data_IF_109219095648
#
_entry.id   IF_109219095648
#
_cell.length_a   1.000
_cell.length_b   1.000
_cell.length_c   1.000
_cell.angle_alpha   90.00
_cell.angle_beta   90.00
_cell.angle_gamma   90.00
#
_symmetry.space_group_name_H-M   'P 1'
#
loop_
_entity.id
_entity.type
_entity.pdbx_description
1 polymer ?
#
# COMPACT_ATOMS: atom_id res chain seq x y z
N UNK A 1 47.79 18.80 -44.20
CA UNK A 1 46.61 20.15 -44.44
C UNK A 1 45.65 19.51 -42.75
N UNK A 2 45.92 20.40 -41.80
CA UNK A 2 45.18 20.31 -40.31
C UNK A 2 44.60 18.74 -39.95
N UNK A 3 45.47 18.58 -39.10
CA UNK A 3 44.50 17.78 -38.31
C UNK A 3 44.39 19.09 -36.76
N UNK A 4 43.28 19.02 -36.71
CA UNK A 4 42.22 19.78 -35.35
C UNK A 4 42.37 18.61 -34.28
N UNK A 5 43.12 18.90 -33.28
CA UNK A 5 43.33 18.07 -32.11
C UNK A 5 42.55 18.77 -30.99
N UNK A 6 41.10 18.27 -30.74
CA UNK A 6 40.04 18.46 -29.91
C UNK A 6 40.31 18.77 -28.40
N UNK A 7 40.83 19.58 -28.17
CA UNK A 7 41.56 20.06 -26.66
C UNK A 7 40.67 19.50 -25.72
N UNK A 8 41.41 18.44 -25.00
CA UNK A 8 40.86 17.92 -24.05
C UNK A 8 39.72 18.72 -22.93
N UNK A 9 38.78 18.72 -22.91
CA UNK A 9 37.72 18.98 -22.12
C UNK A 9 38.67 18.87 -20.72
N UNK A 10 38.75 19.73 -20.24
CA UNK A 10 39.23 19.66 -18.63
C UNK A 10 38.05 19.39 -17.56
N UNK A 11 37.57 18.50 -17.19
CA UNK A 11 36.29 18.04 -16.41
C UNK A 11 36.65 18.51 -14.98
N UNK A 12 37.64 19.33 -14.99
CA UNK A 12 37.50 19.85 -13.49
C UNK A 12 36.60 20.99 -12.72
N UNK A 13 35.53 20.44 -12.25
CA UNK A 13 34.62 20.88 -11.86
C UNK A 13 35.13 22.65 -11.10
N UNK A 14 34.44 23.81 -12.01
CA UNK A 14 35.75 24.99 -11.07
C UNK A 14 35.30 25.54 -9.81
N UNK A 15 35.78 25.57 -8.84
CA UNK A 15 34.88 25.52 -7.37
C UNK A 15 34.61 27.06 -7.61
N UNK A 16 34.68 27.56 -7.79
CA UNK A 16 34.56 29.86 -7.71
C UNK A 16 33.31 29.85 -9.30
N UNK A 17 32.92 28.93 -9.91
CA UNK A 17 31.57 28.69 -10.80
C UNK A 17 30.33 29.26 -9.87
N UNK A 18 29.67 30.54 -9.96
CA UNK A 18 28.04 30.33 -9.53
C UNK A 18 27.13 29.25 -9.79
N UNK A 19 27.62 28.41 -10.61
CA UNK A 19 26.88 27.19 -11.02
C UNK A 19 27.63 26.16 -9.90
N UNK A 20 28.45 26.51 -9.57
CA UNK A 20 29.25 25.13 -8.38
C UNK A 20 28.65 25.79 -7.36
N UNK A 21 28.75 26.81 -7.34
CA UNK A 21 28.51 27.33 -5.68
C UNK A 21 26.72 26.81 -5.45
N UNK A 22 25.89 27.23 -6.40
CA UNK A 22 24.59 27.12 -6.10
C UNK A 22 24.14 25.72 -6.46
N UNK A 23 25.25 24.63 -6.98
CA UNK A 23 24.41 23.19 -6.56
C UNK A 23 25.24 22.83 -5.50
N UNK A 24 25.92 22.95 -5.15
CA UNK A 24 26.20 22.88 -3.44
C UNK A 24 25.54 23.36 -2.42
N UNK A 25 25.20 24.34 -2.68
CA UNK A 25 23.57 25.46 -1.42
C UNK A 25 22.55 24.26 -1.63
N UNK A 26 22.33 24.02 -3.35
CA UNK A 26 20.87 23.25 -3.18
C UNK A 26 21.20 21.86 -2.62
N UNK A 27 22.16 21.12 -2.93
CA UNK A 27 22.84 19.84 -2.25
C UNK A 27 22.50 19.55 -0.61
N UNK A 28 22.87 20.89 -0.26
CA UNK A 28 23.12 20.96 0.99
C UNK A 28 21.44 21.40 1.53
N UNK A 29 20.77 21.98 1.19
CA UNK A 29 19.47 22.32 1.51
C UNK A 29 18.53 21.07 1.09
N UNK A 30 18.53 20.12 0.03
CA UNK A 30 17.86 19.05 -0.07
C UNK A 30 18.45 17.96 0.80
N UNK A 31 19.65 18.17 1.44
CA UNK A 31 20.49 17.06 2.48
C UNK A 31 19.89 17.50 3.92
N UNK A 32 19.24 18.82 4.10
CA UNK A 32 18.61 19.17 5.28
C UNK A 32 17.23 18.84 5.55
N UNK A 33 16.68 18.97 3.86
CA UNK A 33 15.47 18.53 3.91
C UNK A 33 15.10 16.90 3.94
N UNK A 34 16.01 16.48 4.41
CA UNK A 34 15.62 14.80 4.68
C UNK A 34 16.08 14.43 5.50
N UNK A 35 17.05 15.48 6.05
CA UNK A 35 17.23 15.05 7.34
C UNK A 35 16.10 15.08 8.34
N UNK A 36 15.59 16.41 8.18
CA UNK A 36 14.41 16.68 9.21
C UNK A 36 13.07 15.90 8.61
N UNK A 37 12.98 15.03 7.85
CA UNK A 37 12.45 14.46 7.16
C UNK A 37 12.53 13.44 8.16
N UNK A 38 13.75 12.16 8.21
CA UNK A 38 13.88 11.45 8.19
C UNK A 38 14.03 11.20 9.78
N UNK A 39 14.45 12.84 10.70
CA UNK A 39 13.86 12.47 12.04
C UNK A 39 12.94 12.29 13.06
N UNK A 40 11.49 12.49 12.56
CA UNK A 40 9.98 11.99 13.10
C UNK A 40 10.01 10.66 12.45
N UNK A 41 10.23 10.20 11.41
CA UNK A 41 10.77 8.39 10.70
C UNK A 41 11.28 7.97 12.63
N UNK A 42 12.33 8.43 12.40
CA UNK A 42 13.28 7.60 13.51
C UNK A 42 12.95 7.66 14.96
N UNK A 43 11.88 8.75 15.05
CA UNK A 43 11.85 9.04 16.73
C UNK A 43 10.03 8.03 16.40
N UNK A 44 9.34 8.03 15.36
CA UNK A 44 8.30 7.48 15.71
C UNK A 44 8.61 5.22 15.55
N UNK A 45 9.35 5.55 14.87
CA UNK A 45 9.99 3.60 15.21
C UNK A 45 10.49 3.55 16.47
N UNK A 46 11.85 3.96 16.60
CA UNK A 46 11.72 4.62 18.49
C UNK A 46 11.11 4.28 19.64
N UNK A 47 10.33 5.37 19.53
CA UNK A 47 8.97 5.51 20.66
C UNK A 47 7.63 4.22 20.36
N UNK A 48 7.74 3.23 18.76
CA UNK A 48 6.71 2.36 18.67
C UNK A 48 7.72 1.02 19.29
N UNK A 49 8.69 0.59 19.18
CA UNK A 49 9.58 -0.22 19.44
C UNK A 49 10.00 -0.17 20.56
N UNK A 50 10.09 0.76 21.41
CA UNK A 50 9.96 1.04 23.16
C UNK A 50 8.92 0.72 23.78
N UNK A 51 8.39 1.21 23.61
CA UNK A 51 6.88 1.18 24.31
C UNK A 51 6.06 0.43 23.87
N UNK A 52 5.99 -0.36 22.84
CA UNK A 52 5.31 -1.43 22.06
C UNK A 52 6.15 -3.04 22.66
N UNK A 53 7.34 -3.31 22.75
CA UNK A 53 7.71 -4.12 23.38
C UNK A 53 7.47 -4.55 25.07
N UNK A 54 7.08 -3.07 25.77
CA UNK A 54 6.89 -3.45 27.25
C UNK A 54 5.38 -4.23 27.50
N UNK A 55 4.83 -4.01 26.37
CA UNK A 55 3.29 -5.05 26.23
C UNK A 55 3.09 -6.15 25.65
N UNK A 56 4.25 -6.73 24.77
CA UNK A 56 4.23 -7.94 24.28
C UNK A 56 3.96 -9.26 25.16
N UNK A 57 2.79 -9.41 25.16
CA UNK A 57 2.96 -10.69 25.74
C UNK A 57 1.65 -11.84 25.37
N UNK A 58 1.31 -12.65 25.60
CA UNK A 58 0.99 -13.28 25.01
C UNK A 58 -0.81 -13.79 24.65
N UNK A 59 -1.14 -13.06 25.96
CA UNK A 59 -2.84 -12.35 26.03
C UNK A 59 -2.96 -11.21 25.09
N UNK A 60 -1.89 -10.20 24.56
CA UNK A 60 -2.18 -9.65 23.16
C UNK A 60 -2.96 -10.31 22.01
N UNK A 61 -2.49 -11.45 21.98
CA UNK A 61 -2.84 -12.44 20.58
C UNK A 61 -3.73 -13.29 21.08
N UNK A 62 -4.28 -13.49 22.00
CA UNK A 62 -5.64 -14.54 22.66
C UNK A 62 -6.32 -13.93 22.93
N UNK A 63 -6.58 -12.86 23.72
CA UNK A 63 -7.51 -12.00 24.24
C UNK A 63 -8.41 -10.91 23.71
N UNK A 64 -9.34 -10.38 23.99
CA UNK A 64 -10.09 -9.61 23.51
C UNK A 64 -9.36 -8.11 24.28
N UNK A 65 -10.16 -7.01 23.39
CA UNK A 65 -9.77 -6.22 24.07
C UNK A 65 -10.48 -5.37 25.38
N UNK A 66 -9.60 -4.83 26.12
CA UNK A 66 -10.34 -5.18 28.01
C UNK A 66 -11.17 -3.75 28.09
N UNK A 67 -12.37 -3.77 28.56
CA UNK A 67 -12.80 -2.75 29.46
C UNK A 67 -11.75 -1.31 29.72
N UNK A 68 -12.47 -0.30 29.83
CA UNK A 68 -11.57 0.86 29.90
C UNK A 68 -11.46 0.94 31.35
N UNK A 69 -10.07 0.92 31.53
CA UNK A 69 -9.38 0.82 32.90
C UNK A 69 -8.73 -0.16 33.71
N UNK A 70 -9.10 -1.12 32.97
CA UNK A 70 -8.60 -2.64 33.09
C UNK A 70 -7.26 -3.02 32.15
N UNK A 71 -6.23 -3.86 32.80
CA UNK A 71 -5.27 -3.57 32.63
C UNK A 71 -5.42 -5.29 31.51
N UNK A 72 -5.84 -6.14 31.69
CA UNK A 72 -6.02 -7.19 31.52
C UNK A 72 -6.62 -7.54 29.74
N UNK A 73 -6.15 -7.83 28.94
CA UNK A 73 -6.87 -7.90 27.58
C UNK A 73 -5.81 -7.91 26.67
N UNK A 74 -6.14 -8.29 25.56
CA UNK A 74 -5.65 -8.63 24.13
C UNK A 74 -6.04 -7.38 23.00
N UNK A 75 -5.48 -7.71 21.81
CA UNK A 75 -5.78 -7.12 20.60
C UNK A 75 -6.03 -8.19 19.52
N UNK A 76 -6.38 -9.25 20.02
CA UNK A 76 -6.39 -10.69 18.82
C UNK A 76 -7.41 -10.48 17.65
N UNK A 77 -8.81 -9.45 18.22
CA UNK A 77 -9.79 -9.48 17.52
C UNK A 77 -9.64 -8.45 16.35
N UNK A 78 -8.45 -7.43 16.63
CA UNK A 78 -7.89 -6.27 15.62
C UNK A 78 -7.25 -6.85 14.40
N UNK A 79 -6.50 -7.72 14.82
CA UNK A 79 -5.58 -8.74 14.14
C UNK A 79 -6.17 -9.27 13.33
N UNK A 80 -7.11 -10.23 13.53
CA UNK A 80 -8.37 -10.87 12.45
C UNK A 80 -8.88 -10.10 11.93
N UNK A 81 -9.44 -8.85 12.29
CA UNK A 81 -10.14 -7.79 11.31
C UNK A 81 -9.20 -7.07 10.72
N UNK A 82 -8.38 -6.91 10.47
CA UNK A 82 -7.72 -5.84 9.30
C UNK A 82 -7.26 -7.49 8.57
N UNK A 83 -7.04 -8.62 8.60
CA UNK A 83 -6.43 -9.94 7.98
C UNK A 83 -8.01 -9.59 7.27
N UNK A 84 -9.28 -10.15 7.40
CA UNK A 84 -10.59 -9.78 7.31
C UNK A 84 -10.49 -8.94 6.16
N UNK A 85 -10.76 -7.66 6.62
CA UNK A 85 -10.89 -6.32 5.72
C UNK A 85 -10.09 -6.34 4.49
N UNK A 86 -8.65 -6.54 4.99
CA UNK A 86 -7.63 -6.30 3.84
C UNK A 86 -7.95 -7.53 2.70
N UNK A 87 -8.13 -8.63 2.93
CA UNK A 87 -8.35 -9.93 2.52
C UNK A 87 -9.58 -9.27 1.46
N UNK A 88 -10.90 -8.94 2.08
CA UNK A 88 -11.75 -8.62 1.12
C UNK A 88 -11.32 -7.54 -0.16
N UNK A 89 -10.72 -6.71 0.50
CA UNK A 89 -10.15 -5.49 0.06
C UNK A 89 -9.03 -6.07 -1.37
N UNK A 90 -8.41 -6.91 -1.18
CA UNK A 90 -7.37 -7.77 -1.81
C UNK A 90 -8.49 -8.62 -3.05
N UNK A 91 -9.20 -9.04 -2.45
CA UNK A 91 -10.06 -9.89 -3.38
C UNK A 91 -10.95 -9.03 -4.70
N UNK A 92 -10.60 -7.96 -4.23
CA UNK A 92 -11.94 -7.19 -5.35
C UNK A 92 -10.58 -6.14 -5.88
N UNK A 93 -9.56 -5.99 -5.31
CA UNK A 93 -8.58 -4.58 -5.73
C UNK A 93 -7.98 -5.23 -6.92
N UNK A 94 -7.07 -6.77 -6.42
CA UNK A 94 -6.32 -7.20 -7.53
C UNK A 94 -6.67 -7.72 -8.64
N UNK A 95 -7.65 -8.50 -8.83
CA UNK A 95 -7.91 -8.90 -10.42
C UNK A 95 -8.65 -7.51 -10.48
N UNK A 96 -9.26 -6.68 -10.71
CA UNK A 96 -10.02 -5.19 -11.04
C UNK A 96 -8.56 -4.73 -11.63
N UNK A 97 -7.82 -4.67 -10.83
CA UNK A 97 -6.62 -3.67 -11.01
C UNK A 97 -5.52 -4.56 -11.89
N UNK A 98 -5.46 -5.93 -11.80
CA UNK A 98 -4.55 -6.65 -12.74
C UNK A 98 -4.85 -6.80 -14.26
N UNK A 99 -6.58 -6.71 -14.38
CA UNK A 99 -7.08 -6.86 -15.31
C UNK A 99 -7.12 -5.55 -16.54
N UNK A 100 -7.20 -4.59 -15.42
CA UNK A 100 -7.28 -2.98 -16.17
C UNK A 100 -5.76 -2.21 -16.25
N UNK A 101 -5.19 -3.29 -16.02
CA UNK A 101 -3.54 -2.84 -15.85
C UNK A 101 -3.18 -3.29 -17.55
N UNK A 102 -3.49 -4.74 -17.76
CA UNK A 102 -3.33 -5.98 -18.85
C UNK A 102 -3.88 -4.96 -20.14
N UNK A 103 -5.38 -4.40 -19.87
CA UNK A 103 -6.15 -4.02 -20.78
C UNK A 103 -4.97 -2.63 -20.96
N UNK A 104 -4.79 -1.63 -20.16
CA UNK A 104 -4.09 -0.37 -20.50
C UNK A 104 -2.36 -0.17 -21.02
N UNK A 105 -1.73 -1.48 -21.15
CA UNK A 105 -0.39 -1.34 -21.27
C UNK A 105 -0.71 -2.60 -23.02
N UNK A 106 -1.26 -3.76 -22.91
CA UNK A 106 -1.38 -4.63 -24.23
C UNK A 106 -2.28 -4.40 -25.04
N UNK A 107 -3.45 -4.20 -24.61
CA UNK A 107 -4.92 -3.63 -25.46
C UNK A 107 -5.17 -2.19 -26.13
N UNK A 108 -5.10 -1.12 -25.45
CA UNK A 108 -5.52 0.08 -25.21
C UNK A 108 -5.25 0.61 -26.46
N UNK A 109 -3.42 0.71 -26.84
CA UNK A 109 -2.85 1.13 -27.53
C UNK A 109 -3.23 2.82 -27.05
N UNK A 110 -3.49 4.10 -27.83
CA UNK A 110 -3.61 5.56 -27.86
C UNK A 110 -5.10 6.11 -27.64
N UNK A 111 -5.94 5.19 -27.39
CA UNK A 111 -6.98 4.97 -27.80
C UNK A 111 -7.82 6.04 -26.60
N UNK A 112 -8.98 7.09 -26.28
CA UNK A 112 -9.37 7.80 -25.49
C UNK A 112 -9.98 6.84 -24.16
N UNK A 113 -10.25 5.63 -24.17
CA UNK A 113 -10.70 5.04 -22.90
C UNK A 113 -9.74 4.74 -22.22
N UNK A 114 -8.16 4.48 -22.68
CA UNK A 114 -7.02 4.34 -21.67
C UNK A 114 -6.58 5.80 -20.93
N UNK A 115 -6.69 6.78 -21.95
CA UNK A 115 -6.82 7.92 -21.71
C UNK A 115 -7.58 8.39 -20.32
N UNK A 116 -8.54 8.17 -20.27
CA UNK A 116 -9.62 8.48 -18.98
C UNK A 116 -9.73 7.51 -18.53
N UNK A 117 -9.40 6.00 -18.14
CA UNK A 117 -8.61 4.99 -17.50
C UNK A 117 -7.58 6.07 -16.75
N UNK A 118 -6.50 6.09 -17.68
CA UNK A 118 -5.24 7.00 -17.05
C UNK A 118 -5.62 7.83 -15.89
N UNK A 119 -6.04 8.85 -16.37
CA UNK A 119 -6.77 9.93 -15.33
C UNK A 119 -7.75 9.89 -15.05
N UNK A 120 -8.76 9.00 -14.69
CA UNK A 120 -9.36 8.76 -13.50
C UNK A 120 -8.74 7.81 -12.64
N UNK A 121 -7.54 6.99 -12.72
CA UNK A 121 -6.43 6.37 -11.79
C UNK A 121 -6.01 7.56 -10.81
N UNK A 122 -4.74 8.35 -11.96
CA UNK A 122 -4.62 9.73 -11.65
C UNK A 122 -5.34 10.46 -10.37
N UNK A 123 -6.81 10.62 -10.95
CA UNK A 123 -7.11 11.25 -9.87
C UNK A 123 -7.28 10.62 -8.53
N UNK A 124 -7.74 9.66 -8.72
CA UNK A 124 -7.95 8.46 -7.70
C UNK A 124 -6.64 8.74 -6.57
N UNK A 125 -5.48 8.80 -7.17
CA UNK A 125 -4.27 8.59 -6.30
C UNK A 125 -4.42 9.84 -5.49
N UNK A 126 -5.08 11.16 -6.49
CA UNK A 126 -4.43 12.48 -5.97
C UNK A 126 -5.68 12.92 -4.33
N UNK A 127 -6.98 11.74 -4.44
CA UNK A 127 -7.69 11.90 -3.50
C UNK A 127 -7.52 11.25 -2.51
N UNK A 128 -8.05 12.31 -0.78
CA UNK A 128 -7.36 12.00 0.53
C UNK A 128 -8.20 10.50 0.68
N UNK A 129 -7.47 10.11 2.01
CA UNK A 129 -8.15 8.64 2.38
C UNK A 129 -9.17 9.37 2.57
N UNK A 130 -9.94 9.59 3.38
CA UNK A 130 -11.17 10.16 4.13
C UNK A 130 -11.46 10.21 3.00
N UNK A 131 -11.82 11.22 1.98
CA UNK A 131 -13.02 10.88 0.93
C UNK A 131 -13.25 9.87 -0.01
N UNK A 132 -12.42 9.07 -0.07
CA UNK A 132 -12.39 7.81 -0.32
C UNK A 132 -13.40 7.14 0.67
N UNK A 133 -13.38 7.34 1.78
CA UNK A 133 -14.01 6.44 3.20
C UNK A 133 -15.62 6.88 2.86
N UNK A 134 -15.38 8.19 3.00
CA UNK A 134 -17.33 8.82 3.07
C UNK A 134 -17.75 8.38 1.96
N UNK A 135 -17.41 8.12 0.94
CA UNK A 135 -17.74 7.75 -0.52
C UNK A 135 -18.24 6.53 -0.71
N UNK A 136 -17.64 5.16 -0.27
CA UNK A 136 -18.09 4.42 0.21
C UNK A 136 -18.67 3.96 1.45
N UNK A 137 -19.06 4.96 2.17
CA UNK A 137 -19.85 4.96 3.51
C UNK A 137 -21.31 5.68 2.79
N UNK A 138 -21.08 6.52 1.93
CA UNK A 138 -22.82 7.10 1.20
C UNK A 138 -23.16 6.28 0.26
N UNK A 139 -22.06 5.22 -0.58
CA UNK A 139 -22.65 4.23 -1.23
C UNK A 139 -23.35 3.27 -0.61
N UNK A 140 -22.53 2.64 0.60
CA UNK A 140 -23.25 1.24 0.76
C UNK A 140 -23.87 1.52 2.36
N UNK A 141 -23.43 2.05 3.30
CA UNK A 141 -23.82 1.93 4.31
C UNK A 141 -24.95 3.41 4.00
N UNK A 142 -25.10 4.79 3.98
CA UNK A 142 -26.40 5.68 3.91
C UNK A 142 -27.21 4.63 3.09
N UNK A 143 -26.83 4.32 1.98
CA UNK A 143 -27.78 3.63 1.53
C UNK A 143 -28.66 3.01 1.53
N UNK A 144 -28.25 2.49 2.22
CA UNK A 144 -29.02 1.19 3.03
C UNK A 144 -28.75 -0.53 2.57
N UNK A 145 -27.91 -0.18 1.35
CA UNK A 145 -27.35 -1.25 1.27
C UNK A 145 -26.76 -2.42 1.93
N UNK A 146 -25.71 -2.12 3.01
CA UNK A 146 -24.96 -2.85 3.35
C UNK A 146 -25.28 -1.90 4.94
N UNK A 147 -25.10 -2.41 5.87
CA UNK A 147 -24.41 -1.41 7.53
C UNK A 147 -23.05 -1.49 7.65
N UNK A 148 -22.77 -1.24 9.02
CA UNK A 148 -20.95 -0.63 8.80
C UNK A 148 -20.74 -2.37 9.05
N UNK A 149 -19.54 -2.35 8.54
CA UNK A 149 -19.18 -3.76 8.05
C UNK A 149 -18.01 -4.05 7.53
N UNK A 150 -17.43 -5.23 7.80
CA UNK A 150 -15.91 -5.66 6.82
C UNK A 150 -16.03 -5.41 5.51
N UNK A 151 -17.54 -5.80 5.18
CA UNK A 151 -17.01 -5.95 3.38
C UNK A 151 -17.75 -4.26 2.95
N UNK A 152 -18.41 -3.17 3.92
CA UNK A 152 -18.05 -1.92 3.93
C UNK A 152 -16.96 -1.32 3.79
N UNK A 153 -15.96 -1.71 4.88
CA UNK A 153 -14.59 -1.22 5.22
C UNK A 153 -13.50 -1.87 4.01
N UNK A 154 -13.99 -3.30 2.95
CA UNK A 154 -12.90 -3.75 2.49
C UNK A 154 -13.29 -3.04 1.11
N UNK A 155 -14.96 -2.61 0.64
CA UNK A 155 -14.52 -1.91 -0.98
C UNK A 155 -14.01 -0.29 -0.63
N UNK A 156 -13.69 0.15 0.76
CA UNK A 156 -13.40 0.98 1.17
C UNK A 156 -12.14 1.59 0.78
N UNK A 157 -11.53 0.20 1.09
CA UNK A 157 -9.76 -0.48 1.22
C UNK A 157 -9.47 -0.61 -0.25
N UNK A 158 -10.80 -1.81 -1.23
CA UNK A 158 -10.15 -1.65 -2.63
C UNK A 158 -10.58 -0.57 -3.29
N UNK A 159 -10.85 0.67 -3.30
CA UNK A 159 -10.79 2.01 -3.98
C UNK A 159 -9.66 2.43 -3.73
N UNK A 160 -8.94 2.43 -2.55
CA UNK A 160 -7.43 2.77 -2.09
C UNK A 160 -6.43 2.23 -2.93
N UNK A 161 -6.79 0.82 -2.83
CA UNK A 161 -5.81 -0.10 -3.78
C UNK A 161 -5.82 0.16 -4.72
N UNK A 162 -6.46 0.21 -5.52
CA UNK A 162 -6.80 -0.03 -7.23
C UNK A 162 -5.64 0.92 -7.56
N UNK A 163 -5.89 2.24 -7.34
CA UNK A 163 -4.75 3.15 -8.41
C UNK A 163 -3.40 2.27 -8.11
N UNK A 164 -2.71 2.48 -7.03
CA UNK A 164 -1.73 1.72 -6.99
C UNK A 164 -1.39 -0.01 -7.48
N UNK A 165 -2.33 -0.69 -7.27
CA UNK A 165 -2.55 -2.08 -8.39
C UNK A 165 -2.21 -1.52 -9.75
N UNK A 166 -3.48 -0.93 -10.60
CA UNK A 166 -2.87 -0.40 -11.32
C UNK A 166 -1.74 0.33 -12.19
N UNK A 167 -1.35 1.01 -11.35
CA UNK A 167 -0.10 1.59 -11.80
C UNK A 167 1.20 0.63 -11.92
N UNK A 168 1.50 0.26 -10.77
CA UNK A 168 2.43 -0.90 -10.81
C UNK A 168 2.43 -2.11 -11.78
N UNK A 169 1.33 -2.44 -12.01
CA UNK A 169 1.08 -3.82 -12.78
C UNK A 169 0.92 -2.64 -14.22
N UNK A 170 1.01 -1.74 -14.55
CA UNK A 170 0.93 -1.01 -15.76
C UNK A 170 2.51 -1.09 -16.28
N UNK A 171 3.30 -0.78 -15.18
CA UNK A 171 4.80 -0.60 -15.39
C UNK A 171 5.58 -1.64 -15.22
N UNK A 172 4.84 -2.72 -14.70
CA UNK A 172 5.38 -4.24 -14.53
C UNK A 172 5.69 -4.78 -16.07
N UNK A 173 4.17 -4.33 -16.66
CA UNK A 173 4.08 -5.27 -17.78
C UNK A 173 4.84 -4.05 -19.41
N UNK A 174 5.13 -3.23 -18.97
CA UNK A 174 5.50 -2.16 -19.80
C UNK A 174 7.28 -2.48 -20.06
N UNK A 175 7.78 -3.16 -19.05
CA UNK A 175 9.35 -2.99 -18.65
C UNK A 175 9.33 -4.43 -19.57
N UNK A 176 8.89 -5.37 -20.31
CA UNK A 176 8.89 -6.68 -20.68
C UNK A 176 9.06 -5.96 -22.04
N UNK A 177 10.21 -6.91 -22.85
CA UNK A 177 10.51 -5.88 -24.28
C UNK A 177 9.41 -6.49 -24.83
N UNK A 178 9.51 -5.46 -26.56
CA UNK A 178 8.59 -5.44 -27.53
C UNK A 178 9.43 -6.77 -28.10
N UNK A 179 10.56 -7.34 -28.32
CA UNK A 179 11.04 -8.46 -29.08
C UNK A 179 10.37 -9.70 -28.64
N UNK A 180 10.33 -10.02 -27.65
CA UNK A 180 9.14 -11.23 -26.95
C UNK A 180 8.07 -10.99 -27.43
N UNK A 181 7.50 -10.16 -27.41
CA UNK A 181 6.09 -10.11 -27.67
C UNK A 181 5.90 -10.41 -29.21
N UNK A 182 6.87 -9.67 -30.26
CA UNK A 182 6.99 -10.55 -32.06
C UNK A 182 7.56 -11.33 -32.25
N UNK A 183 8.41 -12.08 -30.91
CA UNK A 183 8.79 -13.41 -31.38
C UNK A 183 7.35 -14.35 -31.36
N UNK A 184 6.66 -14.15 -30.28
CA UNK A 184 5.69 -14.82 -29.84
C UNK A 184 5.00 -14.80 -31.12
N UNK A 185 4.26 -13.78 -31.54
CA UNK A 185 3.50 -13.72 -32.75
C UNK A 185 4.19 -14.44 -33.91
N UNK A 186 5.33 -14.05 -34.04
CA UNK A 186 5.90 -14.91 -35.41
C UNK A 186 6.03 -16.10 -35.12
N UNK A 187 5.88 -16.78 -33.93
CA UNK A 187 5.65 -18.34 -34.25
C UNK A 187 3.89 -18.44 -34.38
N UNK A 188 3.42 -17.60 -34.49
CA UNK A 188 1.90 -17.98 -34.95
C UNK A 188 0.78 -17.36 -33.80
N UNK A 189 1.22 -17.12 -32.74
CA UNK A 189 0.54 -17.27 -31.08
C UNK A 189 -0.02 -15.78 -31.34
N UNK A 190 -1.55 -15.95 -30.98
CA UNK A 190 -1.94 -15.02 -30.38
C UNK A 190 -1.99 -13.87 -29.86
N UNK A 191 -2.68 -12.81 -29.62
CA UNK A 191 -2.41 -11.43 -28.38
C UNK A 191 -2.40 -11.75 -27.44
N UNK A 192 -3.95 -12.73 -27.25
CA UNK A 192 -4.52 -13.27 -25.69
C UNK A 192 -3.03 -14.11 -25.65
N UNK A 193 -2.57 -14.90 -26.25
CA UNK A 193 -2.07 -16.07 -25.59
C UNK A 193 -0.91 -15.29 -25.26
N UNK A 194 -0.11 -14.67 -25.77
CA UNK A 194 1.41 -13.55 -25.82
C UNK A 194 1.19 -13.16 -24.41
N UNK A 195 -0.16 -12.71 -23.97
CA UNK A 195 -0.03 -11.77 -22.92
C UNK A 195 -0.13 -12.90 -21.67
N UNK A 196 -0.78 -13.88 -21.92
CA UNK A 196 -1.49 -14.61 -20.69
C UNK A 196 -0.03 -16.03 -20.43
N UNK A 197 0.61 -16.23 -21.54
CA UNK A 197 1.58 -17.04 -21.61
C UNK A 197 3.01 -17.04 -21.82
N UNK A 198 3.65 -15.48 -21.67
CA UNK A 198 4.45 -14.84 -22.20
C UNK A 198 4.55 -13.49 -21.42
N UNK A 199 4.55 -12.58 -21.23
CA UNK A 199 3.87 -11.37 -20.92
C UNK A 199 3.77 -11.42 -19.28
N UNK A 200 2.41 -12.00 -18.87
CA UNK A 200 2.71 -11.94 -17.86
C UNK A 200 2.94 -12.81 -16.61
N UNK A 201 3.62 -13.92 -17.42
CA UNK A 201 4.39 -14.35 -16.26
C UNK A 201 6.14 -13.74 -16.11
N UNK A 202 6.17 -13.05 -17.07
CA UNK A 202 7.57 -12.25 -16.97
C UNK A 202 7.12 -11.15 -16.17
N UNK A 203 6.01 -10.38 -15.98
CA UNK A 203 6.16 -9.33 -15.71
C UNK A 203 5.74 -9.55 -13.84
N UNK A 204 5.18 -10.73 -14.07
CA UNK A 204 4.70 -11.51 -12.48
C UNK A 204 5.33 -10.92 -11.15
N UNK A 205 7.05 -10.80 -11.17
CA UNK A 205 7.55 -10.42 -10.11
C UNK A 205 7.72 -8.96 -9.44
N UNK A 206 7.18 -8.20 -10.80
CA UNK A 206 6.90 -6.61 -10.52
C UNK A 206 5.09 -6.09 -10.10
N UNK A 207 4.39 -6.96 -10.68
CA UNK A 207 3.22 -7.30 -9.94
C UNK A 207 2.88 -7.94 -8.61
N UNK A 208 3.59 -8.49 -8.55
CA UNK A 208 3.41 -9.41 -6.90
C UNK A 208 4.21 -8.27 -6.06
N UNK A 209 4.90 -7.21 -6.43
CA UNK A 209 5.84 -6.59 -5.64
C UNK A 209 4.92 -5.28 -5.41
N UNK A 210 4.61 -5.14 -5.82
CA UNK A 210 3.56 -3.76 -6.26
C UNK A 210 2.19 -4.13 -5.57
N UNK A 211 1.35 -5.41 -5.69
CA UNK A 211 0.28 -5.33 -4.85
C UNK A 211 0.76 -6.15 -3.41
N UNK A 212 1.80 -6.62 -3.23
CA UNK A 212 1.87 -6.48 -1.52
C UNK A 212 2.49 -5.21 -1.09
N UNK A 213 2.80 -4.66 -1.90
CA UNK A 213 3.11 -3.00 -1.09
C UNK A 213 1.66 -2.45 -1.73
N UNK A 214 0.74 -2.43 -2.01
CA UNK A 214 -0.93 -2.03 -1.81
C UNK A 214 -1.12 -2.57 -0.47
N UNK A 215 -1.17 -3.96 -0.44
CA UNK A 215 -1.90 -4.29 0.90
C UNK A 215 -1.48 -3.62 2.01
N UNK A 216 0.34 -3.63 1.79
CA UNK A 216 0.70 -3.25 3.27
C UNK A 216 0.52 -2.10 3.68
N UNK A 217 0.60 -1.24 2.38
CA UNK A 217 -0.65 0.30 2.92
C UNK A 217 -1.66 0.03 3.67
N UNK A 218 -2.87 -0.87 2.78
CA UNK A 218 -3.82 -0.86 3.02
C UNK A 218 -4.43 -1.19 4.64
N UNK A 219 -3.11 -2.07 4.84
CA UNK A 219 -3.42 -2.64 6.18
C UNK A 219 -3.33 -1.42 7.64
N UNK A 220 -2.78 -0.31 7.26
CA UNK A 220 -2.49 0.81 7.91
C UNK A 220 -3.37 1.93 7.77
N UNK A 221 -4.50 2.01 6.70
CA UNK A 221 -5.22 2.60 6.36
C UNK A 221 -6.73 3.04 7.78
N UNK A 222 -6.45 3.87 8.43
CA UNK A 222 -7.48 4.47 9.75
C UNK A 222 -8.89 5.25 8.74
N UNK A 223 -8.56 5.97 8.20
CA UNK A 223 -9.61 7.23 8.05
C UNK A 223 -10.67 6.30 7.16
N UNK A 224 -10.53 5.35 6.08
CA UNK A 224 -11.44 5.39 5.51
C UNK A 224 -12.73 4.31 6.55
N UNK A 225 -12.03 3.38 7.23
CA UNK A 225 -12.64 2.18 8.45
C UNK A 225 -13.21 2.68 9.13
N UNK A 226 -12.96 4.21 9.51
CA UNK A 226 -13.86 5.22 10.61
C UNK A 226 -15.21 5.19 10.09
N UNK A 227 -14.97 5.25 8.93
CA UNK A 227 -16.69 5.25 8.43
C UNK A 227 -17.71 4.24 7.60
N UNK A 228 -17.13 3.49 7.78
CA UNK A 228 -17.57 1.87 6.98
C UNK A 228 -17.09 0.30 8.05
N UNK A 229 -16.60 0.29 8.36
CA UNK A 229 -16.52 -0.95 9.53
C UNK A 229 -16.47 -0.51 10.64
N UNK A 230 -16.55 0.60 10.98
CA UNK A 230 -16.14 1.39 12.69
C UNK A 230 -15.40 0.58 13.53
N UNK A 231 -15.95 0.00 14.42
CA UNK A 231 -15.15 -0.92 15.82
C UNK A 231 -15.98 -1.82 16.82
N UNK A 232 -15.48 -2.67 16.85
CA UNK A 232 -16.05 -4.10 17.61
C UNK A 232 -15.28 -4.30 18.79
N UNK A 233 -15.30 -4.60 19.85
CA UNK A 233 -14.88 -5.08 21.10
C UNK A 233 -14.89 -6.55 21.04
N UNK A 234 -15.96 -7.25 20.41
CA UNK A 234 -16.34 -8.59 20.22
C UNK A 234 -14.92 -9.37 19.36
N UNK A 235 -14.97 -10.69 19.14
CA UNK A 235 -14.58 -11.63 18.56
C UNK A 235 -15.65 -11.33 17.29
N UNK A 236 -14.48 -11.45 15.48
CA UNK A 236 -15.20 -11.66 14.44
C UNK A 236 -16.03 -12.38 14.42
N UNK A 237 -16.85 -12.41 13.42
CA UNK A 237 -17.56 -13.54 13.44
C UNK A 237 -17.31 -14.08 11.69
N UNK A 238 -16.97 -15.13 11.93
CA UNK A 238 -15.79 -15.71 10.46
C UNK A 238 -17.26 -16.27 9.26
N UNK A 239 -18.56 -16.14 9.63
CA UNK A 239 -19.76 -16.76 9.02
C UNK A 239 -20.14 -15.82 7.92
N UNK A 240 -20.68 -16.25 6.92
CA UNK A 240 -21.05 -14.88 5.79
C UNK A 240 -22.06 -13.89 6.47
N UNK A 241 -22.96 -14.31 7.39
CA UNK A 241 -23.59 -13.08 8.69
C UNK A 241 -22.11 -11.95 8.86
N UNK A 242 -21.51 -12.45 9.41
CA UNK A 242 -20.27 -12.22 10.30
C UNK A 242 -19.94 -10.73 9.46
N UNK A 243 -19.61 -11.08 7.91
CA UNK A 243 -18.97 -10.04 7.20
C UNK A 243 -19.69 -8.93 7.14
N UNK A 244 -20.86 -9.03 7.64
CA UNK A 244 -21.67 -7.83 7.45
C UNK A 244 -21.96 -6.98 8.96
N UNK A 245 -20.97 -7.59 9.86
CA UNK A 245 -21.25 -6.71 11.36
C UNK A 245 -19.67 -5.99 10.44
N UNK A 246 -19.94 -4.70 11.90
CA UNK A 246 -18.74 -4.04 12.71
C UNK A 246 -17.69 -5.07 13.12
N UNK A 247 -16.60 -4.02 12.20
CA UNK A 247 -15.27 -5.19 12.83
C UNK A 247 -14.33 -4.03 12.80
N UNK A 248 -13.26 -4.61 14.13
CA UNK A 248 -12.39 -3.49 14.71
C UNK A 248 -11.02 -3.89 13.16
N UNK A 249 -10.24 -2.77 13.27
CA UNK A 249 -9.04 -2.91 12.38
C UNK A 249 -7.98 -2.57 13.20
N UNK A 250 -6.73 -3.22 13.44
CA UNK A 250 -5.71 -3.07 13.96
C UNK A 250 -5.29 -1.15 13.87
N UNK A 251 -5.56 -0.61 12.86
CA UNK A 251 -5.01 0.92 12.73
C UNK A 251 -6.05 1.74 13.42
N UNK A 252 -7.41 1.47 13.07
CA UNK A 252 -8.69 2.29 13.94
C UNK A 252 -8.38 1.77 15.86
N UNK A 253 -7.97 0.64 15.92
CA UNK A 253 -7.73 0.48 17.30
C UNK A 253 -6.69 1.01 17.70
N UNK A 254 -5.54 1.31 17.28
CA UNK A 254 -4.31 2.62 17.75
C UNK A 254 -4.86 3.31 17.88
N UNK A 255 -5.60 4.19 16.86
CA UNK A 255 -6.36 5.40 17.01
C UNK A 255 -7.13 5.72 18.00
N UNK A 256 -8.33 5.00 18.28
CA UNK A 256 -8.89 4.75 19.47
C UNK A 256 -8.34 4.81 21.03
N UNK A 257 -7.36 3.73 20.87
CA UNK A 257 -6.97 3.95 22.11
C UNK A 257 -5.59 4.50 22.63
N UNK A 258 -5.30 5.34 21.67
CA UNK A 258 -4.05 6.51 21.65
C UNK A 258 -4.87 7.88 22.26
N UNK A 259 -6.40 8.05 22.12
CA UNK A 259 -7.18 9.09 22.12
C UNK A 259 -7.94 9.52 23.92
N UNK A 260 -8.08 7.77 24.16
CA UNK A 260 -8.65 7.92 25.72
C UNK A 260 -7.74 8.08 26.61
N UNK A 261 -8.12 8.86 27.74
CA UNK A 261 -7.50 9.01 29.10
C UNK A 261 -6.88 7.91 29.78
N UNK A 262 -6.93 6.75 29.55
CA UNK A 262 -6.96 5.51 30.07
C UNK A 262 -5.41 4.68 30.36
N UNK A 263 -4.19 4.68 30.56
CA UNK A 263 -3.11 4.34 30.52
C UNK A 263 -2.81 2.77 30.04
N UNK A 264 -3.60 1.97 30.40
CA UNK A 264 -3.46 1.07 30.25
C UNK A 264 -3.83 0.72 28.75
N UNK A 265 -5.07 1.34 28.34
CA UNK A 265 -5.45 1.46 26.62
C UNK A 265 -4.27 2.13 25.44
N UNK A 266 -3.37 2.97 26.39
CA UNK A 266 -2.82 3.66 25.49
C UNK A 266 -1.39 2.83 25.43
N UNK A 267 -1.13 2.03 26.44
CA UNK A 267 0.22 1.16 26.55
C UNK A 267 -0.51 -0.12 25.35
N UNK A 268 -1.23 -0.84 24.95
CA UNK A 268 -1.90 -1.39 24.02
C UNK A 268 -1.59 -1.15 22.82
N UNK A 269 -2.49 0.18 22.45
CA UNK A 269 -2.29 1.33 21.49
C UNK A 269 -0.65 1.00 20.99
N UNK A 270 0.15 1.37 21.36
CA UNK A 270 2.15 1.23 21.43
C UNK A 270 2.10 -0.17 21.23
N UNK A 271 1.73 -1.36 21.65
CA UNK A 271 1.47 -2.39 21.18
C UNK A 271 0.73 -3.12 19.80
N UNK A 272 -0.08 -2.65 19.64
CA UNK A 272 -0.93 -2.27 18.56
C UNK A 272 -0.43 -2.00 17.51
N UNK A 273 -0.01 -0.73 17.37
CA UNK A 273 1.42 0.03 16.44
C UNK A 273 2.52 -0.36 16.25
N UNK A 274 3.49 -1.48 16.94
CA UNK A 274 4.49 -2.39 16.29
C UNK A 274 3.71 -3.57 15.86
N UNK A 275 2.07 -4.08 16.48
CA UNK A 275 2.12 -5.43 15.80
C UNK A 275 2.21 -5.16 14.07
N UNK A 276 1.08 -3.51 13.71
CA UNK A 276 0.87 -3.21 12.72
C UNK A 276 2.11 -2.77 11.56
N UNK A 277 3.12 -2.37 12.78
CA UNK A 277 4.15 -1.59 11.71
C UNK A 277 5.13 -3.31 11.23
N UNK A 278 5.27 -4.22 12.17
CA UNK A 278 6.11 -5.31 11.77
C UNK A 278 5.17 -6.42 10.86
N UNK A 279 3.98 -6.20 10.84
CA UNK A 279 3.15 -6.94 9.92
C UNK A 279 3.37 -6.18 8.32
N UNK A 280 3.61 -4.91 8.37
CA UNK A 280 3.47 -4.40 7.43
C UNK A 280 5.18 -4.31 6.68
N UNK A 281 6.37 -4.39 7.88
CA UNK A 281 7.59 -4.81 7.23
C UNK A 281 7.52 -6.00 6.87
N UNK A 282 7.43 -6.89 7.69
CA UNK A 282 7.59 -8.46 7.11
C UNK A 282 6.79 -8.90 5.78
N UNK A 283 5.62 -8.02 5.77
CA UNK A 283 5.16 -8.28 4.26
C UNK A 283 5.54 -7.82 3.29
N UNK A 284 6.29 -6.86 3.80
CA UNK A 284 6.74 -6.26 2.37
C UNK A 284 8.19 -6.83 2.04
N UNK A 285 9.13 -7.65 3.13
CA UNK A 285 10.02 -7.73 3.16
C UNK A 285 10.08 -9.62 2.17
N UNK A 286 9.06 -10.20 2.71
CA UNK A 286 8.74 -11.16 2.62
C UNK A 286 8.39 -11.26 0.87
N UNK A 287 7.31 -10.36 0.33
CA UNK A 287 7.42 -10.28 -1.11
C UNK A 287 8.66 -10.09 -1.84
N UNK A 288 9.45 -9.08 -1.58
CA UNK A 288 10.76 -8.67 -1.90
C UNK A 288 11.74 -9.94 -2.28
N UNK A 289 11.55 -10.85 -1.06
CA UNK A 289 12.47 -12.14 -1.50
C UNK A 289 11.65 -12.78 -2.16
N UNK A 290 10.80 -12.91 -1.59
CA UNK A 290 10.37 -14.04 -2.97
C UNK A 290 10.10 -13.60 -4.48
N UNK A 291 10.35 -12.49 -4.54
CA UNK A 291 10.23 -11.83 -6.37
C UNK A 291 12.00 -11.77 -6.70
N UNK A 292 12.84 -11.99 -5.68
CA UNK A 292 14.06 -11.62 -5.94
C UNK A 292 14.59 -12.77 -7.09
N UNK A 293 14.39 -13.93 -7.06
CA UNK A 293 14.81 -14.87 -7.99
C UNK A 293 13.72 -15.28 -9.29
N UNK A 294 13.77 -14.10 -10.60
CA UNK A 294 14.16 -14.48 -11.38
C UNK A 294 15.00 -13.75 -12.61
N UNK A 295 16.20 -13.99 -12.56
CA UNK A 295 17.08 -13.55 -13.74
C UNK A 295 16.80 -14.40 -14.50
N UNK A 296 16.10 -13.63 -15.73
CA UNK A 296 16.32 -13.70 -17.45
C UNK A 296 17.50 -13.65 -18.09
#
# INVERSE_FOLDING_TARGET
MASSTVKGLNLKKQGSSPRTILGNIMTAISALCVIITVIPLVAVIYFVLIQGFSRLNTDLFTKLPPPPGLTDGGLANAIIGTLVVVGIATVIAVPFGVMAAIYLSEFSGNNKTALTIRFATNVLSGVPSIIAGVFAYGLLVSSGIIGFSAVAGGVALAVLMLPTIIRTTDEALKIVPQDVRWAALGVGAYNYQTVIKIVLPAALPGIITGVTLAIARAAGETAPLLFTALYSNFWPNVSVQGFLEPIATLAVLVYNFAIVPFPAQNELAWAGALILVSLVLLTSILARLATRKQVY
#
